data_IF_543706212850
#
_entry.id   IF_543706212850
#
_cell.length_a   1.000
_cell.length_b   1.000
_cell.length_c   1.000
_cell.angle_alpha   90.00
_cell.angle_beta   90.00
_cell.angle_gamma   90.00
#
_symmetry.space_group_name_H-M   'P 1'
#
loop_
_entity.id
_entity.type
_entity.pdbx_description
1 polymer ?
#
# COMPACT_ATOMS: atom_id res chain seq x y z
N UNK A 1 -13.72 20.44 27.39
CA UNK A 1 -13.78 19.31 26.29
C UNK A 1 -13.62 20.62 25.47
N UNK A 2 -12.58 21.38 24.76
CA UNK A 2 -12.57 22.18 24.13
C UNK A 2 -12.42 21.70 22.91
N UNK A 3 -13.93 21.03 21.84
CA UNK A 3 -13.34 20.64 20.44
C UNK A 3 -12.42 21.51 19.74
N UNK A 4 -11.43 20.95 19.27
CA UNK A 4 -10.18 21.80 18.64
C UNK A 4 -11.11 22.17 17.44
N UNK A 5 -10.87 23.72 16.62
CA UNK A 5 -11.80 23.51 15.72
C UNK A 5 -10.64 24.00 14.43
N UNK A 6 -10.68 22.67 13.25
CA UNK A 6 -9.96 23.11 12.52
C UNK A 6 -10.19 23.81 11.50
N UNK A 7 -9.75 23.80 10.23
CA UNK A 7 -9.96 24.33 8.99
C UNK A 7 -10.63 23.34 8.42
N UNK A 8 -12.04 23.76 7.41
CA UNK A 8 -12.51 22.34 6.99
C UNK A 8 -11.93 21.45 5.98
N UNK A 9 -11.17 21.84 5.23
CA UNK A 9 -10.30 20.72 4.71
C UNK A 9 -9.77 19.83 5.58
N UNK A 10 -8.91 19.92 6.87
CA UNK A 10 -8.20 19.34 7.74
C UNK A 10 -9.39 18.33 8.62
N UNK A 11 -10.40 18.79 8.51
CA UNK A 11 -11.75 17.90 8.94
C UNK A 11 -11.81 16.79 8.11
N UNK A 12 -11.81 17.30 7.27
CA UNK A 12 -12.56 16.08 5.57
C UNK A 12 -11.40 15.19 5.39
N UNK A 13 -10.09 15.86 5.65
CA UNK A 13 -8.92 14.91 5.33
C UNK A 13 -9.00 13.78 6.18
N UNK A 14 -8.93 14.25 7.95
CA UNK A 14 -8.86 13.25 8.78
C UNK A 14 -9.99 12.40 8.82
N UNK A 15 -11.20 12.68 8.54
CA UNK A 15 -11.88 12.13 8.28
C UNK A 15 -11.91 10.82 7.47
N UNK A 16 -11.74 11.19 6.11
CA UNK A 16 -11.20 10.61 5.06
C UNK A 16 -9.99 9.21 5.27
N UNK A 17 -8.92 9.59 6.11
CA UNK A 17 -7.71 8.86 6.71
C UNK A 17 -8.26 8.36 7.90
N UNK A 18 -9.34 8.00 8.29
CA UNK A 18 -9.70 6.83 9.65
C UNK A 18 -10.37 5.81 8.85
N UNK A 19 -10.76 6.13 7.78
CA UNK A 19 -11.44 4.92 7.03
C UNK A 19 -10.74 3.33 6.76
N UNK A 20 -11.01 2.27 7.31
CA UNK A 20 -10.02 1.32 7.23
C UNK A 20 -10.72 0.66 5.89
N UNK A 21 -11.51 0.68 5.52
CA UNK A 21 -11.95 -0.32 3.96
C UNK A 21 -11.85 0.58 3.45
N UNK A 22 -11.66 0.27 2.11
CA UNK A 22 -11.62 1.26 0.81
C UNK A 22 -13.46 1.69 0.78
N UNK A 23 -13.43 3.49 0.43
CA UNK A 23 -15.26 4.16 0.71
C UNK A 23 -15.43 3.81 -0.79
N UNK A 24 -14.57 3.96 -1.52
CA UNK A 24 -15.08 3.55 -2.87
C UNK A 24 -16.07 2.79 -3.32
N UNK A 25 -17.40 2.57 -3.47
CA UNK A 25 -18.09 1.23 -3.56
C UNK A 25 -17.92 -0.09 -4.62
N UNK A 26 -17.88 -1.13 -4.47
CA UNK A 26 -17.74 -2.54 -5.35
C UNK A 26 -18.09 -2.07 -6.78
N UNK A 27 -18.57 -1.04 -7.29
CA UNK A 27 -19.15 -0.74 -8.70
C UNK A 27 -18.46 0.80 -9.45
N UNK A 28 -17.38 1.06 -8.59
CA UNK A 28 -16.25 2.21 -8.89
C UNK A 28 -15.88 1.86 -9.63
N UNK A 29 -15.09 3.10 -10.35
CA UNK A 29 -14.03 3.11 -11.22
C UNK A 29 -12.90 2.52 -9.99
N UNK A 30 -11.89 1.48 -10.64
CA UNK A 30 -10.50 0.64 -9.99
C UNK A 30 -9.86 1.95 -9.76
N UNK A 31 -8.99 1.88 -8.39
CA UNK A 31 -7.80 2.57 -8.23
C UNK A 31 -6.84 2.07 -9.20
N UNK A 32 -5.47 3.27 -10.05
CA UNK A 32 -4.88 3.00 -10.89
C UNK A 32 -3.83 1.85 -10.50
N UNK A 33 -3.70 2.35 -9.44
CA UNK A 33 -2.60 0.92 -8.64
C UNK A 33 -3.46 -0.55 -9.07
N UNK A 34 -4.69 -0.87 -8.81
CA UNK A 34 -5.37 -1.63 -8.59
C UNK A 34 -6.09 -2.24 -9.77
N UNK A 35 -6.23 -1.58 -10.93
CA UNK A 35 -6.49 -1.59 -12.52
C UNK A 35 -5.22 -1.85 -13.11
N UNK A 36 -3.68 -1.15 -12.72
CA UNK A 36 -2.65 -1.55 -13.29
C UNK A 36 -2.30 -3.34 -13.21
N UNK A 37 -2.85 -3.97 -11.68
CA UNK A 37 -2.46 -5.31 -11.11
C UNK A 37 -3.59 -6.61 -12.28
N UNK A 38 -4.71 -5.61 -12.65
CA UNK A 38 -6.24 -6.35 -12.91
C UNK A 38 -5.20 -6.82 -14.35
N UNK A 39 -5.41 -5.53 -15.14
CA UNK A 39 -4.71 -5.66 -16.04
C UNK A 39 -3.35 -6.54 -16.63
N UNK A 40 -2.47 -6.79 -15.87
CA UNK A 40 -1.37 -7.25 -15.79
C UNK A 40 -1.69 -8.53 -15.61
N UNK A 41 -2.57 -9.23 -14.73
CA UNK A 41 -3.31 -10.44 -14.00
C UNK A 41 -3.45 -11.17 -16.02
N UNK A 42 -4.43 -10.40 -16.31
CA UNK A 42 -4.76 -10.85 -17.68
C UNK A 42 -3.87 -10.43 -18.89
N UNK A 43 -3.25 -9.43 -18.73
CA UNK A 43 -1.86 -10.21 -19.70
C UNK A 43 -0.84 -11.24 -19.43
N UNK A 44 -1.04 -11.56 -18.55
CA UNK A 44 0.03 -12.95 -18.09
C UNK A 44 -0.99 -13.90 -17.87
N UNK A 45 -2.54 -14.19 -18.23
CA UNK A 45 -3.05 -15.66 -18.32
C UNK A 45 -2.74 -16.20 -19.78
N UNK A 46 -1.99 -17.27 -19.70
CA UNK A 46 -0.76 -17.85 -20.85
C UNK A 46 -2.65 -18.71 -21.50
N UNK A 47 -3.89 -19.35 -20.69
CA UNK A 47 -5.12 -19.20 -21.42
C UNK A 47 -4.91 -19.36 -22.74
N UNK A 48 -5.45 -20.16 -23.37
CA UNK A 48 -6.02 -19.75 -25.28
C UNK A 48 -6.82 -18.80 -24.89
N UNK A 49 -6.59 -17.65 -25.53
CA UNK A 49 -7.93 -16.39 -25.88
C UNK A 49 -8.90 -17.21 -26.70
N UNK A 50 -9.94 -16.56 -26.62
CA UNK A 50 -11.51 -17.39 -27.24
C UNK A 50 -12.31 -15.92 -27.28
N UNK A 51 -12.71 -16.35 -28.79
CA UNK A 51 -13.91 -14.81 -29.17
C UNK A 51 -14.90 -14.30 -28.33
N UNK A 52 -15.59 -15.05 -27.44
CA UNK A 52 -16.43 -14.96 -26.08
C UNK A 52 -16.04 -14.05 -25.33
N UNK A 53 -14.47 -14.03 -25.14
CA UNK A 53 -13.88 -13.01 -24.07
C UNK A 53 -13.68 -11.66 -24.55
N UNK A 54 -13.69 -11.38 -25.81
CA UNK A 54 -13.23 -10.05 -26.02
C UNK A 54 -13.87 -8.61 -25.52
N UNK A 55 -14.94 -9.36 -24.84
CA UNK A 55 -15.58 -7.94 -24.35
C UNK A 55 -15.79 -7.48 -23.02
N UNK A 56 -15.11 -9.15 -21.79
CA UNK A 56 -14.17 -9.09 -20.79
C UNK A 56 -13.21 -8.42 -21.46
N UNK A 57 -12.41 -8.40 -21.84
CA UNK A 57 -11.09 -8.01 -21.83
C UNK A 57 -11.11 -6.32 -22.54
N UNK A 58 -12.09 -6.12 -23.33
CA UNK A 58 -12.62 -4.52 -22.99
C UNK A 58 -13.01 -3.96 -22.42
N UNK A 59 -14.06 -4.61 -21.21
CA UNK A 59 -13.93 -4.33 -19.74
C UNK A 59 -12.62 -3.78 -19.00
N UNK A 60 -11.84 -4.56 -18.75
CA UNK A 60 -10.39 -4.46 -18.53
C UNK A 60 -10.00 -3.07 -18.77
N UNK A 61 -9.60 -3.61 -20.13
CA UNK A 61 -9.46 -2.05 -20.76
C UNK A 61 -10.02 -0.81 -20.48
N UNK A 62 -10.98 -0.66 -20.53
CA UNK A 62 -11.92 -0.08 -20.41
C UNK A 62 -11.12 1.02 -17.97
N UNK A 63 -11.50 -0.20 -17.73
CA UNK A 63 -11.25 0.24 -16.13
C UNK A 63 -10.26 0.85 -16.27
N UNK A 64 -8.72 0.18 -16.54
CA UNK A 64 -8.03 1.11 -17.01
C UNK A 64 -7.92 2.56 -17.20
N UNK A 65 -8.38 2.74 -17.86
CA UNK A 65 -8.59 4.10 -19.12
C UNK A 65 -9.54 5.22 -18.04
N UNK A 66 -10.73 4.50 -17.64
CA UNK A 66 -11.38 5.38 -16.61
C UNK A 66 -9.92 5.67 -15.68
N UNK A 67 -9.51 4.95 -15.20
CA UNK A 67 -8.64 4.98 -13.50
C UNK A 67 -7.77 6.23 -14.02
N UNK A 68 -7.36 5.82 -15.44
CA UNK A 68 -6.17 6.63 -15.42
C UNK A 68 -6.38 8.29 -15.98
N UNK A 69 -7.93 8.30 -16.43
CA UNK A 69 -8.32 9.68 -16.58
C UNK A 69 -8.89 9.83 -15.10
N UNK A 70 -9.44 9.17 -14.39
CA UNK A 70 -10.02 9.72 -13.15
C UNK A 70 -8.43 10.13 -11.92
N UNK A 71 -7.54 9.52 -12.42
CA UNK A 71 -6.27 9.85 -11.55
C UNK A 71 -5.99 11.39 -11.86
N UNK A 72 -5.93 12.07 -10.00
CA UNK A 72 -5.43 13.24 -9.79
C UNK A 72 -4.54 13.91 -10.83
N UNK A 73 -4.47 15.18 -11.10
CA UNK A 73 -3.44 15.46 -12.11
C UNK A 73 -2.14 15.35 -11.91
N UNK A 74 -1.82 15.62 -10.15
CA UNK A 74 -0.23 15.26 -10.07
C UNK A 74 0.04 13.92 -10.15
N UNK A 75 -0.42 13.05 -10.32
CA UNK A 75 0.14 11.39 -10.13
C UNK A 75 0.29 11.37 -11.41
N UNK A 76 -0.94 11.73 -11.98
CA UNK A 76 -1.40 11.39 -13.52
C UNK A 76 -0.27 11.79 -14.49
N UNK A 77 -0.01 13.17 -14.10
CA UNK A 77 1.22 13.63 -14.88
C UNK A 77 2.53 12.82 -14.55
N UNK A 78 2.84 12.07 -12.97
CA UNK A 78 3.64 11.44 -13.10
C UNK A 78 4.08 9.95 -13.79
N UNK A 79 2.37 9.62 -13.59
CA UNK A 79 2.86 8.39 -14.66
C UNK A 79 2.28 8.35 -16.16
N UNK A 80 2.14 9.62 -17.10
CA UNK A 80 1.55 10.33 -18.00
C UNK A 80 2.43 9.29 -19.18
N UNK A 81 3.87 8.99 -19.11
CA UNK A 81 4.48 8.68 -20.29
C UNK A 81 4.04 6.73 -20.51
N UNK A 82 3.95 6.12 -19.40
CA UNK A 82 4.09 4.82 -19.23
C UNK A 82 2.20 4.89 -19.72
N UNK A 83 1.02 5.37 -19.11
CA UNK A 83 -0.20 4.64 -19.30
C UNK A 83 -0.26 5.29 -21.04
N UNK A 84 0.42 6.48 -21.29
CA UNK A 84 -0.36 6.70 -22.87
C UNK A 84 0.61 5.48 -23.68
N UNK A 85 1.92 5.00 -23.51
CA UNK A 85 2.26 4.12 -24.01
C UNK A 85 1.63 2.42 -24.00
N UNK A 86 0.94 2.65 -22.84
CA UNK A 86 -0.03 1.33 -22.40
C UNK A 86 -1.57 1.65 -23.34
N UNK A 87 -1.45 2.33 -23.57
CA UNK A 87 -2.73 2.95 -23.88
C UNK A 87 -2.55 2.39 -25.84
N UNK A 88 -1.70 2.66 -26.27
CA UNK A 88 -1.15 3.01 -27.66
C UNK A 88 -0.93 1.47 -28.20
N UNK A 89 -0.63 0.69 -27.29
CA UNK A 89 -0.40 -0.82 -27.45
C UNK A 89 -1.85 -1.06 -27.45
N UNK A 90 -2.36 -1.41 -26.31
CA UNK A 90 -3.67 -1.76 -26.29
C UNK A 90 -4.74 -1.49 -27.66
N UNK A 91 -4.36 -0.20 -28.46
CA UNK A 91 -4.96 -0.50 -29.24
C UNK A 91 -5.20 -1.44 -30.25
N UNK A 92 -3.68 -1.57 -30.53
CA UNK A 92 -2.70 -2.77 -31.51
C UNK A 92 -2.71 -4.29 -30.79
N UNK A 93 -3.60 -4.47 -29.41
CA UNK A 93 -3.72 -5.64 -29.15
C UNK A 93 -4.20 -6.66 -29.66
N UNK A 94 -5.79 -6.76 -30.42
CA UNK A 94 -6.56 -7.41 -31.12
C UNK A 94 -6.77 -7.18 -32.81
N UNK A 95 -6.28 -8.60 -33.08
CA UNK A 95 -6.40 -8.67 -34.59
C UNK A 95 -7.83 -9.17 -34.57
N UNK A 96 -8.54 -8.16 -35.91
CA UNK A 96 -10.10 -8.55 -36.24
C UNK A 96 -9.52 -9.32 -37.50
N UNK A 97 -10.73 -10.70 -37.51
CA UNK A 97 -10.31 -11.59 -38.96
C UNK A 97 -12.13 -11.97 -39.12
N UNK A 98 -12.06 -11.46 -40.57
CA UNK A 98 -13.88 -11.74 -40.95
C UNK A 98 -13.53 -13.29 -41.67
N UNK A 99 -14.03 -14.36 -41.17
CA UNK A 99 -14.10 -15.47 -42.11
C UNK A 99 -15.25 -15.38 -43.53
N UNK A 100 -15.17 -16.29 -44.46
CA UNK A 100 -15.68 -16.30 -45.63
C UNK A 100 -17.30 -16.16 -45.52
N UNK A 101 -17.90 -16.39 -44.34
CA UNK A 101 -19.03 -16.49 -43.97
C UNK A 101 -19.75 -15.34 -43.30
N UNK A 102 -18.63 -14.49 -43.23
CA UNK A 102 -19.23 -12.93 -42.29
C UNK A 102 -18.74 -13.36 -40.71
N UNK A 103 -18.19 -14.52 -40.12
CA UNK A 103 -18.18 -14.49 -39.00
C UNK A 103 -17.03 -13.93 -38.67
N UNK A 104 -17.24 -12.93 -37.90
CA UNK A 104 -15.70 -12.18 -37.10
C UNK A 104 -14.82 -12.93 -35.49
N UNK A 105 -13.98 -13.02 -35.80
CA UNK A 105 -12.87 -13.43 -34.89
C UNK A 105 -11.89 -12.87 -34.34
N UNK A 106 -11.49 -12.62 -32.84
CA UNK A 106 -10.39 -12.08 -32.78
C UNK A 106 -9.72 -12.95 -32.18
N UNK A 107 -8.29 -12.38 -32.14
CA UNK A 107 -6.78 -12.80 -31.74
C UNK A 107 -6.25 -12.05 -30.88
N UNK A 108 -5.42 -12.07 -30.07
CA UNK A 108 -4.29 -11.39 -29.27
C UNK A 108 -3.50 -11.87 -30.12
N UNK A 109 -2.71 -10.36 -30.44
CA UNK A 109 -0.85 -10.31 -30.89
C UNK A 109 -0.12 -10.45 -29.64
N UNK A 110 0.73 -11.73 -29.87
CA UNK A 110 1.08 -12.40 -28.74
C UNK A 110 2.52 -11.65 -28.32
N UNK A 111 3.11 -10.28 -29.71
CA UNK A 111 4.30 -9.61 -29.09
C UNK A 111 3.66 -7.64 -28.86
N UNK A 112 2.62 -7.79 -28.92
CA UNK A 112 1.99 -6.75 -28.38
C UNK A 112 1.78 -7.17 -26.85
N UNK A 113 0.91 -7.87 -26.80
CA UNK A 113 0.70 -8.63 -25.21
C UNK A 113 1.99 -8.70 -24.56
N UNK A 114 3.43 -9.26 -25.33
CA UNK A 114 4.40 -8.77 -24.01
C UNK A 114 5.01 -7.81 -24.02
N UNK A 115 4.70 -6.40 -24.57
CA UNK A 115 5.24 -5.28 -24.70
C UNK A 115 4.22 -4.83 -23.72
N UNK A 116 3.29 -4.88 -23.75
CA UNK A 116 2.02 -4.48 -22.90
C UNK A 116 2.78 -4.84 -21.24
N UNK A 117 2.54 -6.13 -21.33
CA UNK A 117 3.29 -6.48 -19.60
C UNK A 117 4.65 -5.77 -19.18
N UNK A 118 5.44 -5.50 -20.31
CA UNK A 118 6.60 -5.05 -19.40
C UNK A 118 6.08 -3.66 -19.23
N UNK A 119 5.19 -2.83 -20.08
CA UNK A 119 5.56 -1.33 -19.66
C UNK A 119 4.14 -1.20 -18.26
N UNK A 120 3.71 -2.47 -17.90
CA UNK A 120 2.79 -2.41 -16.92
C UNK A 120 3.66 -2.68 -15.78
N UNK A 121 4.60 -3.54 -15.54
CA UNK A 121 5.66 -3.52 -14.56
C UNK A 121 6.62 -2.17 -14.34
N UNK A 122 6.59 -1.49 -15.61
CA UNK A 122 7.28 -0.45 -15.60
C UNK A 122 6.70 0.86 -14.78
N UNK A 123 5.37 0.45 -14.64
CA UNK A 123 3.93 1.44 -14.43
C UNK A 123 3.81 1.16 -12.48
N UNK A 124 3.95 -0.29 -12.49
CA UNK A 124 4.03 -0.83 -11.23
C UNK A 124 5.25 -0.25 -10.13
N UNK A 125 6.18 -0.81 -10.69
CA UNK A 125 7.34 0.11 -10.47
C UNK A 125 7.30 1.80 -10.25
N UNK A 126 6.82 2.66 -10.99
CA UNK A 126 6.76 4.16 -10.95
C UNK A 126 5.76 4.35 -9.98
N UNK A 127 4.37 3.63 -9.57
CA UNK A 127 3.56 3.87 -8.35
C UNK A 127 4.66 3.46 -7.14
N UNK A 128 5.41 2.37 -7.13
CA UNK A 128 5.93 2.10 -6.10
C UNK A 128 7.13 3.13 -5.31
N UNK A 129 6.88 4.25 -5.67
CA UNK A 129 7.86 5.22 -5.76
C UNK A 129 7.43 6.55 -4.70
N UNK A 130 8.52 6.97 -4.08
CA UNK A 130 8.20 8.31 -3.10
C UNK A 130 7.78 9.46 -3.59
N UNK A 131 7.83 9.32 -4.94
CA UNK A 131 7.09 10.75 -6.06
C UNK A 131 5.71 10.39 -6.29
N UNK A 132 5.29 9.06 -6.85
CA UNK A 132 3.69 8.35 -6.51
C UNK A 132 2.88 8.87 -5.35
N UNK A 133 3.56 8.29 -4.11
CA UNK A 133 2.74 8.88 -3.33
C UNK A 133 2.40 10.22 -2.64
N UNK A 134 3.44 11.24 -2.82
CA UNK A 134 3.47 12.56 -2.64
C UNK A 134 2.61 13.00 -3.49
N UNK A 135 2.90 12.51 -4.89
CA UNK A 135 1.47 12.95 -5.91
C UNK A 135 0.52 12.93 -5.68
N UNK A 136 -0.13 11.48 -5.71
CA UNK A 136 -1.67 11.27 -4.92
C UNK A 136 -1.95 11.67 -3.44
N UNK A 137 -0.49 12.01 -2.58
CA UNK A 137 -1.45 12.96 -1.29
C UNK A 137 -1.57 14.25 -1.55
N UNK A 138 -0.61 15.09 -2.94
CA UNK A 138 -0.89 16.14 -3.12
C UNK A 138 -2.61 16.10 -3.66
N UNK A 139 -2.48 15.49 -4.49
CA UNK A 139 -4.35 15.52 -5.48
C UNK A 139 -5.04 15.45 -4.51
N UNK A 140 -5.07 14.80 -3.39
CA UNK A 140 -6.06 14.61 -2.33
C UNK A 140 -6.23 15.83 -1.46
N UNK A 141 -5.05 16.04 -0.94
CA UNK A 141 -5.30 17.49 -0.24
C UNK A 141 -5.44 18.65 -1.06
N UNK A 142 -5.59 18.60 -2.04
CA UNK A 142 -5.93 19.75 -3.10
C UNK A 142 -7.92 19.35 -3.81
N UNK A 143 -8.05 18.71 -3.76
CA UNK A 143 -9.15 18.00 -3.67
C UNK A 143 -9.74 18.43 -2.90
N UNK A 144 -9.64 18.42 -1.04
CA UNK A 144 -10.21 18.70 0.28
C UNK A 144 -10.63 20.62 0.48
N UNK A 145 -9.15 21.00 -0.72
CA UNK A 145 -9.15 22.29 -0.54
C UNK A 145 -10.09 22.96 -1.78
N UNK A 146 -10.67 21.88 -2.70
CA UNK A 146 -11.88 22.14 -3.23
C UNK A 146 -12.97 22.77 -3.02
N UNK A 147 -13.56 24.00 -3.28
CA UNK A 147 -14.99 23.98 -3.17
C UNK A 147 -15.88 22.69 -3.73
N UNK A 148 -17.01 22.56 -3.46
CA UNK A 148 -18.02 22.24 -4.16
C UNK A 148 -17.19 20.53 -5.18
N UNK A 149 -16.07 19.95 -4.41
CA UNK A 149 -15.74 19.15 -5.00
C UNK A 149 -16.98 17.42 -4.62
N UNK A 150 -16.81 16.52 -5.35
CA UNK A 150 -17.71 15.31 -5.09
C UNK A 150 -16.85 14.41 -4.37
N UNK A 151 -18.03 13.93 -3.20
CA UNK A 151 -17.79 13.03 -2.21
C UNK A 151 -16.60 12.00 -2.97
N UNK A 152 -17.62 11.58 -3.96
CA UNK A 152 -17.25 10.41 -4.67
C UNK A 152 -15.30 10.68 -5.38
N UNK A 153 -14.89 11.77 -5.59
CA UNK A 153 -13.81 12.22 -6.07
C UNK A 153 -12.65 12.06 -5.04
N UNK A 154 -13.34 12.88 -3.37
CA UNK A 154 -11.98 12.31 -2.80
C UNK A 154 -11.85 11.33 -2.09
N UNK A 155 -13.23 10.30 -2.02
CA UNK A 155 -13.18 8.73 -1.92
C UNK A 155 -12.28 8.22 -3.07
N UNK A 156 -12.29 8.35 -4.30
CA UNK A 156 -11.49 8.19 -4.77
C UNK A 156 -9.87 8.24 -4.99
N UNK A 157 -9.73 9.47 -4.63
CA UNK A 157 -8.15 10.34 -4.32
C UNK A 157 -7.73 9.53 -2.85
N UNK A 158 -8.23 9.25 -2.11
CA UNK A 158 -7.92 8.96 -0.78
C UNK A 158 -7.80 7.00 -1.47
N UNK A 159 -8.21 6.42 -1.57
CA UNK A 159 -8.09 5.03 -2.04
C UNK A 159 -7.15 4.92 -3.24
N UNK A 160 -7.38 5.83 -4.13
CA UNK A 160 -5.92 5.68 -4.74
C UNK A 160 -4.32 5.95 -3.95
N UNK A 161 -4.54 6.92 -3.52
CA UNK A 161 -3.30 7.04 -2.25
C UNK A 161 -3.28 5.52 -1.27
N UNK A 162 -4.31 5.41 -0.20
CA UNK A 162 -3.71 3.65 0.27
C UNK A 162 -3.13 2.93 -0.44
N UNK A 163 -3.98 2.72 -1.64
CA UNK A 163 -3.75 2.14 -2.81
C UNK A 163 -2.23 1.45 -3.20
N UNK A 164 -1.47 2.97 -3.03
CA UNK A 164 -0.19 3.34 -3.85
C UNK A 164 0.27 3.20 -2.54
N UNK A 165 0.27 3.54 -1.25
CA UNK A 165 1.21 3.20 -0.12
C UNK A 165 1.16 1.70 -0.10
N UNK A 166 0.06 1.29 -0.06
CA UNK A 166 0.42 -0.24 -0.42
C UNK A 166 1.45 -1.07 -1.33
N UNK A 167 1.79 -0.64 -2.34
CA UNK A 167 2.80 -0.57 -3.37
C UNK A 167 3.89 -0.44 -2.89
N UNK A 168 3.95 0.32 -1.69
CA UNK A 168 5.58 0.71 -1.00
C UNK A 168 5.69 -0.09 -0.24
N UNK A 169 4.49 -1.04 0.37
CA UNK A 169 4.61 -1.89 1.33
C UNK A 169 4.74 -1.17 2.86
N UNK A 170 3.76 0.11 2.59
CA UNK A 170 3.58 0.87 4.23
C UNK A 170 2.64 0.57 4.80
N UNK A 171 2.83 -0.02 6.28
CA UNK A 171 1.33 -0.14 6.70
C UNK A 171 0.55 0.95 6.97
N UNK A 172 -0.71 0.59 5.86
CA UNK A 172 -1.91 1.81 5.72
C UNK A 172 -2.84 1.84 7.07
N UNK A 173 -3.01 0.70 7.43
CA UNK A 173 -4.35 0.72 8.27
C UNK A 173 -4.04 0.49 9.77
N UNK A 174 -4.76 0.77 10.71
CA UNK A 174 -4.81 0.39 12.13
C UNK A 174 -3.96 1.93 13.05
N UNK A 175 -3.76 1.51 14.54
CA UNK A 175 -3.69 2.28 15.20
C UNK A 175 -2.19 2.48 15.01
N UNK A 176 -1.06 2.19 14.65
CA UNK A 176 0.22 2.29 13.95
C UNK A 176 0.59 2.10 12.84
N UNK A 177 -0.50 2.52 12.25
CA UNK A 177 -0.72 2.63 10.27
C UNK A 177 -0.12 4.01 10.50
N UNK A 178 0.76 4.44 9.08
CA UNK A 178 1.47 5.19 8.60
C UNK A 178 0.10 6.43 8.41
N UNK A 179 -0.95 6.22 7.80
CA UNK A 179 -2.04 7.20 8.00
C UNK A 179 -2.84 7.66 8.90
N UNK A 180 -2.31 6.68 10.44
CA UNK A 180 -2.84 7.40 11.14
C UNK A 180 -1.60 8.22 12.11
N UNK A 181 -0.54 8.17 11.96
CA UNK A 181 0.23 9.00 12.28
C UNK A 181 0.13 10.04 11.50
N UNK A 182 0.15 10.12 9.90
CA UNK A 182 -0.34 11.63 9.11
C UNK A 182 -1.67 12.36 9.88
N UNK A 183 -2.84 11.55 10.65
CA UNK A 183 -3.62 11.53 10.54
C UNK A 183 -3.56 12.76 12.01
N UNK A 184 -2.37 12.23 12.75
CA UNK A 184 -2.18 12.95 13.77
C UNK A 184 -1.36 14.29 13.93
N UNK A 185 -0.06 14.23 13.00
CA UNK A 185 0.41 15.39 12.79
C UNK A 185 -0.80 16.91 12.04
N UNK A 186 -1.42 15.88 10.65
CA UNK A 186 -2.41 16.59 9.91
C UNK A 186 -3.42 17.09 11.40
N UNK A 187 -3.97 16.82 12.63
CA UNK A 187 -4.85 17.26 13.54
C UNK A 187 -3.97 18.08 14.33
N UNK A 188 -2.65 17.91 14.40
CA UNK A 188 -2.31 19.01 15.46
C UNK A 188 -1.84 18.36 17.02
N UNK A 189 -1.63 17.17 16.59
CA UNK A 189 -1.12 16.14 17.79
C UNK A 189 -0.14 16.64 18.41
N UNK A 190 0.31 17.61 19.80
CA UNK A 190 1.64 17.78 19.40
C UNK A 190 2.75 17.14 19.73
N UNK A 191 2.85 16.05 20.18
CA UNK A 191 3.99 15.42 20.62
C UNK A 191 4.21 14.71 19.01
N UNK A 192 3.03 14.34 18.10
CA UNK A 192 3.29 13.68 16.83
C UNK A 192 3.99 14.88 16.19
N UNK A 193 3.59 15.80 15.72
CA UNK A 193 3.96 16.88 15.17
C UNK A 193 5.64 17.60 15.52
N UNK A 194 6.12 17.59 16.94
CA UNK A 194 7.25 17.64 17.75
C UNK A 194 8.39 16.49 16.68
N UNK A 195 7.90 15.20 17.20
CA UNK A 195 8.24 14.24 16.88
C UNK A 195 9.09 14.15 15.24
N UNK A 196 8.29 14.70 14.75
CA UNK A 196 8.41 14.94 13.29
C UNK A 196 9.07 15.90 12.86
N UNK A 197 9.29 17.14 13.76
CA UNK A 197 9.89 18.27 13.36
C UNK A 197 11.39 18.50 13.97
N UNK A 198 11.60 17.25 15.46
CA UNK A 198 12.87 16.94 15.77
C UNK A 198 13.44 16.18 14.59
N UNK A 199 12.91 15.46 14.18
CA UNK A 199 13.23 14.21 12.83
C UNK A 199 13.60 15.25 11.78
N UNK A 200 13.01 15.92 11.15
CA UNK A 200 13.64 17.15 9.98
C UNK A 200 14.94 17.81 10.68
N UNK A 201 14.96 18.18 11.87
CA UNK A 201 16.11 19.07 12.38
C UNK A 201 17.10 18.14 13.24
N UNK A 202 17.28 16.36 12.28
CA UNK A 202 18.23 15.49 12.83
C UNK A 202 18.27 15.10 14.48
N UNK A 203 17.61 15.50 15.29
CA UNK A 203 17.32 15.16 16.56
C UNK A 203 16.63 14.02 17.03
N UNK A 204 16.77 13.59 18.00
CA UNK A 204 16.33 12.25 18.72
C UNK A 204 15.41 12.72 19.21
N UNK A 205 13.85 12.49 19.33
CA UNK A 205 12.74 13.09 19.59
C UNK A 205 12.43 12.42 21.33
N UNK A 206 12.43 13.24 21.75
CA UNK A 206 11.73 12.42 23.36
C UNK A 206 10.66 12.47 23.61
N UNK A 207 9.81 11.98 23.83
CA UNK A 207 8.54 12.07 24.17
C UNK A 207 8.26 11.86 25.89
N UNK A 208 7.84 13.41 25.72
CA UNK A 208 7.42 13.95 27.07
C UNK A 208 5.89 13.07 27.53
N UNK A 209 6.01 13.25 29.23
CA UNK A 209 5.17 12.57 29.46
C UNK A 209 4.73 13.34 31.26
N UNK A 210 3.46 13.58 31.53
CA UNK A 210 2.34 13.49 30.75
C UNK A 210 2.44 14.19 29.46
N UNK A 211 1.45 13.36 27.93
CA UNK A 211 1.49 14.42 26.76
C UNK A 211 0.86 15.84 26.99
N UNK A 212 1.30 16.54 26.37
CA UNK A 212 0.43 18.02 26.81
C UNK A 212 -0.91 17.65 25.40
N UNK A 213 -1.88 18.48 25.69
CA UNK A 213 -2.98 18.56 25.29
C UNK A 213 -3.06 19.88 24.43
N UNK A 214 -1.71 20.45 24.34
CA UNK A 214 -1.69 22.00 23.97
C UNK A 214 -1.27 21.44 22.43
N UNK A 215 -2.14 22.39 21.73
CA UNK A 215 -1.57 22.71 20.10
C UNK A 215 -0.26 22.39 20.26
N UNK A 216 0.52 22.14 18.56
CA UNK A 216 2.16 22.53 18.55
C UNK A 216 2.22 24.08 18.22
N UNK A 217 0.94 25.06 17.40
CA UNK A 217 1.05 26.08 17.22
C UNK A 217 1.48 26.27 15.57
N UNK A 218 1.88 24.55 14.99
CA UNK A 218 2.35 24.99 13.47
C UNK A 218 0.87 25.23 12.82
N UNK A 219 1.10 25.89 11.67
CA UNK A 219 0.17 26.90 10.43
C UNK A 219 -0.25 25.09 9.62
N UNK A 220 -1.25 25.02 9.51
CA UNK A 220 -1.53 24.06 8.24
C UNK A 220 -0.72 23.66 7.37
N UNK A 221 -0.25 24.29 6.57
CA UNK A 221 0.81 24.32 5.37
C UNK A 221 2.10 23.35 6.03
N UNK A 222 2.46 23.57 7.29
CA UNK A 222 3.84 22.97 7.84
C UNK A 222 3.46 22.00 7.97
N UNK A 223 1.62 21.47 8.57
CA UNK A 223 1.74 20.15 8.73
C UNK A 223 1.60 19.31 7.84
N UNK A 224 1.07 19.82 6.96
CA UNK A 224 0.72 18.92 5.47
C UNK A 224 2.17 19.28 4.90
N UNK A 225 3.62 20.03 4.71
CA UNK A 225 4.61 19.40 4.30
C UNK A 225 5.76 18.50 5.70
N UNK A 226 5.47 18.00 7.00
CA UNK A 226 5.30 17.47 7.71
C UNK A 226 4.56 15.94 7.56
N UNK A 227 3.24 15.44 6.79
CA UNK A 227 2.98 14.65 6.80
C UNK A 227 3.21 14.20 5.43
N UNK A 228 3.97 14.66 4.08
CA UNK A 228 4.73 14.66 3.33
C UNK A 228 6.01 13.25 3.61
N UNK A 229 6.59 14.32 4.85
CA UNK A 229 7.55 13.71 5.45
C UNK A 229 7.73 12.26 5.72
N UNK A 230 6.26 12.11 6.83
CA UNK A 230 5.94 10.82 7.22
C UNK A 230 5.49 9.87 6.11
N UNK A 231 4.98 10.24 4.86
CA UNK A 231 4.52 9.41 3.83
C UNK A 231 5.87 8.62 3.11
N UNK A 232 6.76 9.40 2.89
CA UNK A 232 8.41 8.63 2.14
C UNK A 232 9.17 8.16 3.36
N UNK A 233 9.00 8.25 4.29
CA UNK A 233 9.93 7.83 5.54
C UNK A 233 9.95 6.20 4.82
N UNK A 234 11.16 5.90 5.15
CA UNK A 234 11.94 4.31 5.10
C UNK A 234 11.29 3.45 6.08
N UNK A 235 10.81 2.52 5.37
CA UNK A 235 10.27 1.34 6.45
C UNK A 235 11.42 1.51 8.16
N UNK A 236 11.12 1.07 9.06
CA UNK A 236 12.19 0.51 10.19
C UNK A 236 12.50 -0.94 9.88
N UNK A 237 13.98 -0.46 9.42
CA UNK A 237 14.59 -1.34 9.60
C UNK A 237 14.90 -2.07 11.15
N UNK A 238 14.16 -3.24 11.77
CA UNK A 238 14.59 -4.29 12.29
C UNK A 238 14.91 -5.42 12.65
N UNK A 239 15.49 -6.47 13.22
CA UNK A 239 15.68 -8.02 13.31
C UNK A 239 14.03 -8.61 13.73
N UNK A 240 13.40 -8.99 13.51
CA UNK A 240 12.05 -9.15 13.53
C UNK A 240 11.62 -11.31 13.51
N UNK A 241 11.52 -11.35 14.86
CA UNK A 241 10.97 -13.00 15.03
C UNK A 241 9.77 -12.88 14.52
N UNK A 242 9.70 -13.57 13.15
CA UNK A 242 8.18 -13.89 12.95
C UNK A 242 7.80 -15.19 13.38
N UNK A 243 6.36 -15.02 14.32
CA UNK A 243 5.65 -16.33 14.85
C UNK A 243 4.51 -16.55 13.87
N UNK A 244 4.99 -17.54 13.26
CA UNK A 244 3.44 -18.03 11.92
C UNK A 244 2.86 -18.64 12.96
N UNK A 245 1.75 -19.08 13.11
CA UNK A 245 0.90 -19.63 13.84
C UNK A 245 0.00 -20.49 12.52
N UNK A 246 0.37 -22.02 12.05
CA UNK A 246 -0.59 -22.36 11.20
C UNK A 246 -1.55 -23.20 11.98
N UNK A 247 -2.77 -23.17 11.67
CA UNK A 247 -4.29 -23.77 12.33
C UNK A 247 -3.57 -25.48 12.19
N UNK A 248 -4.76 -25.71 13.38
CA UNK A 248 -4.37 -26.46 14.47
C UNK A 248 -3.23 -27.73 13.34
N UNK A 249 -2.77 -27.61 13.59
CA UNK A 249 -0.91 -28.87 12.93
C UNK A 249 -0.16 -29.11 14.31
N UNK A 250 -0.32 -30.19 14.46
CA UNK A 250 0.51 -30.68 15.88
C UNK A 250 2.10 -31.16 15.26
N UNK A 251 3.07 -30.43 15.32
CA UNK A 251 4.51 -31.42 15.27
C UNK A 251 4.74 -32.68 15.73
N UNK A 252 4.57 -33.41 15.56
CA UNK A 252 4.99 -34.77 16.09
C UNK A 252 6.40 -35.21 16.68
N UNK A 253 7.20 -34.32 15.96
CA UNK A 253 8.78 -34.12 16.52
C UNK A 253 8.60 -32.68 17.38
N UNK A 254 9.60 -32.35 18.05
CA UNK A 254 10.18 -31.48 19.17
C UNK A 254 10.78 -30.35 17.98
N UNK A 255 11.39 -30.91 17.08
CA UNK A 255 11.16 -29.79 15.82
C UNK A 255 11.31 -30.19 14.65
N UNK A 256 10.73 -29.25 13.23
CA UNK A 256 10.83 -30.03 11.99
C UNK A 256 11.60 -28.84 11.00
N UNK A 257 12.55 -28.75 10.13
CA UNK A 257 13.15 -28.97 9.38
C UNK A 257 13.09 -28.70 7.89
N UNK A 258 12.61 -27.64 7.39
CA UNK A 258 11.92 -27.14 5.95
C UNK A 258 12.73 -26.09 5.16
N UNK A 259 13.70 -26.34 4.32
CA UNK A 259 14.98 -25.77 3.65
C UNK A 259 15.48 -24.78 4.96
N UNK A 260 15.49 -23.59 4.51
CA UNK A 260 16.00 -22.49 5.61
C UNK A 260 14.84 -22.65 6.91
N UNK A 261 14.11 -22.87 7.14
CA UNK A 261 12.98 -22.38 8.11
C UNK A 261 12.94 -23.71 8.64
N UNK A 262 12.76 -23.47 9.90
CA UNK A 262 13.11 -24.59 11.36
C UNK A 262 11.94 -24.26 12.14
N UNK A 263 10.72 -25.00 12.10
CA UNK A 263 9.22 -25.01 13.44
C UNK A 263 9.68 -25.64 14.57
N UNK A 264 9.55 -24.89 14.99
CA UNK A 264 9.39 -25.71 16.94
C UNK A 264 7.86 -26.15 17.36
N UNK A 265 8.01 -27.06 18.08
CA UNK A 265 6.75 -27.52 18.90
C UNK A 265 6.65 -26.38 19.78
N UNK A 266 5.91 -25.31 19.90
CA UNK A 266 5.65 -24.28 20.96
C UNK A 266 5.20 -24.89 22.14
N UNK A 267 4.60 -25.75 22.74
CA UNK A 267 4.98 -26.43 24.35
C UNK A 267 6.19 -27.25 24.74
N UNK A 268 7.62 -27.33 23.86
CA UNK A 268 8.51 -28.22 24.47
C UNK A 268 9.15 -26.96 24.41
N UNK A 269 9.39 -25.74 23.51
CA UNK A 269 9.62 -24.36 23.34
C UNK A 269 9.92 -23.92 24.52
N UNK A 270 8.67 -23.53 24.93
CA UNK A 270 8.47 -22.72 26.45
C UNK A 270 9.27 -23.07 27.38
N UNK A 271 8.82 -24.44 27.60
CA UNK A 271 9.54 -25.29 28.68
C UNK A 271 11.43 -24.15 28.98
N UNK A 272 11.73 -24.05 27.93
CA UNK A 272 13.37 -23.99 28.12
C UNK A 272 13.44 -22.37 27.66
N UNK A 273 12.47 -21.35 27.29
CA UNK A 273 12.23 -20.35 27.30
C UNK A 273 13.11 -19.60 29.02
N UNK A 274 14.46 -18.49 28.74
CA UNK A 274 15.16 -18.09 29.54
C UNK A 274 15.74 -19.35 30.64
N UNK A 275 15.54 -20.74 30.35
CA UNK A 275 16.20 -21.57 30.79
C UNK A 275 16.69 -22.53 29.70
N UNK A 276 17.98 -22.46 28.97
CA UNK A 276 18.24 -23.02 27.65
C UNK A 276 19.37 -24.09 28.24
N UNK A 277 19.09 -24.76 29.15
CA UNK A 277 20.06 -25.69 29.85
C UNK A 277 19.53 -27.12 29.37
N UNK A 278 19.77 -28.00 28.46
CA UNK A 278 19.73 -29.36 28.02
C UNK A 278 18.67 -29.09 26.56
N UNK A 279 18.33 -27.69 26.42
CA UNK A 279 17.39 -27.75 24.84
C UNK A 279 17.60 -28.09 23.74
N UNK A 280 19.88 -28.56 23.66
CA UNK A 280 20.62 -29.41 22.83
C UNK A 280 20.11 -31.27 22.83
N UNK A 281 19.20 -31.33 23.53
CA UNK A 281 18.80 -32.51 23.85
C UNK A 281 17.62 -32.79 23.41
N UNK A 282 16.57 -31.42 23.23
CA UNK A 282 15.57 -31.34 22.73
C UNK A 282 15.31 -31.27 20.88
N UNK A 283 16.17 -30.06 20.54
CA UNK A 283 15.68 -29.55 19.34
C UNK A 283 17.49 -29.67 18.43
N UNK A 284 16.74 -30.40 17.27
CA UNK A 284 17.99 -30.53 16.10
C UNK A 284 18.75 -29.12 15.81
N UNK A 285 17.96 -28.06 16.22
CA UNK A 285 18.51 -27.17 16.07
C UNK A 285 18.54 -25.69 17.48
N UNK A 286 18.71 -25.42 17.79
CA UNK A 286 18.65 -25.16 18.97
C UNK A 286 18.45 -23.02 19.05
N UNK A 287 17.26 -22.84 19.20
CA UNK A 287 16.79 -21.42 18.82
C UNK A 287 17.21 -20.31 19.88
N UNK A 288 18.62 -20.45 20.32
CA UNK A 288 19.55 -19.53 20.97
C UNK A 288 18.85 -18.32 21.32
N UNK A 289 18.55 -17.29 19.88
CA UNK A 289 17.59 -15.97 19.94
C UNK A 289 16.60 -15.59 20.71
N UNK A 290 15.64 -17.34 21.18
CA UNK A 290 14.45 -17.41 21.96
C UNK A 290 14.48 -17.75 23.01
N UNK A 291 15.49 -18.26 23.28
CA UNK A 291 15.52 -19.40 24.45
C UNK A 291 16.47 -18.56 25.53
N UNK A 292 17.84 -17.50 24.97
CA UNK A 292 18.33 -16.32 25.50
C UNK A 292 17.66 -14.67 24.98
N UNK A 293 16.51 -14.71 25.31
CA UNK A 293 16.34 -12.46 24.76
C UNK A 293 17.19 -11.89 25.15
N UNK A 294 17.88 -10.83 24.12
CA UNK A 294 18.70 -9.84 24.75
C UNK A 294 17.88 -9.09 26.31
N UNK A 295 18.48 -8.52 26.99
CA UNK A 295 18.29 -7.92 28.20
C UNK A 295 17.45 -6.34 27.65
N UNK A 296 16.32 -6.53 27.91
CA UNK A 296 15.64 -5.07 27.52
C UNK A 296 16.34 -3.78 27.79
N UNK A 297 16.80 -3.42 26.29
CA UNK A 297 17.14 -2.16 26.03
C UNK A 297 16.95 -0.94 26.77
N UNK A 298 17.99 -0.28 27.30
CA UNK A 298 18.13 0.85 28.47
C UNK A 298 17.23 2.07 27.69
#
# INVERSE_FOLDING_TARGET
MLVRQHESFVEELSVQLQYKEPITSSGAIMTLPAATADLKDWMADRRKFLTVQYDDWMQVVGDFRDSVSTTGPKLSAFVTSSTTQIDSLLQGLFALTTAADGTLSYGIDAAVRADVLLQLEQLESELATEAAIIAAWRDLVKSSQTPNRSAEEISFRRDTLFATAQRRNLDVVGSFGTFNSVNSVLTDVADAVQEELDRDAGVEHQRIFPPSWEPSGQPPWRRLELCEQVLIRPPYKGDCIVWLRLAPTFLREHDVTHGQVTFYNASYLSGFVRHPEGADEFFDVVPTEVLTPPPPEH
#
